data_IF_562335931752
#
_entry.id   IF_562335931752
#
_cell.length_a   1.000
_cell.length_b   1.000
_cell.length_c   1.000
_cell.angle_alpha   90.00
_cell.angle_beta   90.00
_cell.angle_gamma   90.00
#
_symmetry.space_group_name_H-M   'P 1'
#
loop_
_entity.id
_entity.type
_entity.pdbx_description
1 polymer ?
#
# COMPACT_ATOMS: atom_id res chain seq x y z
N UNK A 1 -14.04 -2.03 -15.40
CA UNK A 1 -13.18 -2.73 -14.51
C UNK A 1 -13.98 -3.17 -13.37
N UNK A 2 -13.17 -4.13 -12.94
CA UNK A 2 -13.78 -4.85 -11.53
C UNK A 2 -12.68 -4.99 -11.04
N UNK A 3 -12.81 -5.05 -9.00
CA UNK A 3 -11.79 -5.24 -8.56
C UNK A 3 -12.12 -4.36 -7.02
N UNK A 4 -11.45 -4.97 -6.00
CA UNK A 4 -11.99 -4.03 -5.08
C UNK A 4 -10.21 -3.80 -3.96
N UNK A 5 -10.09 -2.84 -3.41
CA UNK A 5 -8.91 -2.66 -2.32
C UNK A 5 -9.18 -3.16 -1.17
N UNK A 6 -8.40 -3.40 -0.33
CA UNK A 6 -8.35 -3.71 1.28
C UNK A 6 -8.36 -2.34 1.78
N UNK A 7 -9.12 -3.20 2.73
CA UNK A 7 -9.14 -1.33 4.00
C UNK A 7 -9.33 -1.78 5.43
N UNK A 8 -7.78 -1.62 5.98
CA UNK A 8 -8.22 -2.41 7.39
C UNK A 8 -8.77 -1.31 7.98
N UNK A 9 -9.57 -1.66 9.22
CA UNK A 9 -10.62 -0.91 10.15
C UNK A 9 -9.21 0.08 11.06
N UNK A 10 -8.35 -0.17 10.89
CA UNK A 10 -7.15 0.18 11.69
C UNK A 10 -6.73 1.84 10.83
N UNK A 11 -7.35 2.04 10.18
CA UNK A 11 -7.56 3.14 8.94
C UNK A 11 -8.04 4.86 9.95
N UNK A 12 -9.42 4.29 10.53
CA UNK A 12 -9.30 5.28 11.47
C UNK A 12 -8.91 5.79 12.84
N UNK A 13 -7.70 4.86 13.12
CA UNK A 13 -6.78 5.79 14.05
C UNK A 13 -5.35 5.88 13.24
N UNK A 14 -5.30 6.66 12.09
CA UNK A 14 -4.53 6.80 11.49
C UNK A 14 -5.06 8.82 11.12
N UNK A 15 -3.66 9.05 11.60
CA UNK A 15 -3.23 10.65 11.79
C UNK A 15 -3.98 11.45 10.27
N UNK A 16 -3.87 10.81 9.46
CA UNK A 16 -4.84 11.30 8.03
C UNK A 16 -6.96 11.13 8.18
N UNK A 17 -7.19 10.19 8.99
CA UNK A 17 -8.23 9.65 9.25
C UNK A 17 -9.47 11.10 8.86
N UNK A 18 -8.67 11.68 9.88
CA UNK A 18 -10.04 12.91 10.05
C UNK A 18 -9.49 14.50 8.73
N UNK A 19 -8.28 13.79 8.31
CA UNK A 19 -8.22 14.90 7.09
C UNK A 19 -8.87 14.95 5.99
N UNK A 20 -9.98 15.20 5.65
CA UNK A 20 -11.09 14.69 4.54
C UNK A 20 -10.08 14.88 3.30
N UNK A 21 -9.66 15.43 2.75
CA UNK A 21 -8.94 16.00 1.30
C UNK A 21 -7.57 14.79 1.60
N UNK A 22 -7.07 14.66 2.69
CA UNK A 22 -5.84 13.76 2.45
C UNK A 22 -5.68 12.35 2.60
N UNK A 23 -7.00 12.18 3.48
CA UNK A 23 -7.87 10.63 3.44
C UNK A 23 -8.06 10.76 1.87
N UNK A 24 -9.16 11.22 1.33
CA UNK A 24 -9.56 11.19 0.04
C UNK A 24 -8.83 10.84 -0.82
N UNK A 25 -7.93 11.61 -1.45
CA UNK A 25 -6.74 11.63 -2.01
C UNK A 25 -5.58 9.79 -2.15
N UNK A 26 -5.43 9.84 -0.37
CA UNK A 26 -5.09 8.29 -0.48
C UNK A 26 -5.57 7.09 -1.08
N UNK A 27 -7.23 7.09 -0.39
CA UNK A 27 -8.29 6.02 -0.96
C UNK A 27 -8.01 5.89 -2.67
N UNK A 28 -7.87 7.31 -3.21
CA UNK A 28 -8.07 7.16 -4.68
C UNK A 28 -7.01 7.10 -5.62
N UNK A 29 -5.46 6.99 -4.83
CA UNK A 29 -4.50 6.70 -5.08
C UNK A 29 -4.19 4.87 -4.97
N UNK A 30 -5.14 4.25 -3.87
CA UNK A 30 -5.16 3.20 -3.99
C UNK A 30 -6.48 2.69 -4.63
N UNK A 31 -7.24 3.02 -5.18
CA UNK A 31 -7.85 2.87 -5.96
C UNK A 31 -7.34 2.76 -7.33
N UNK A 32 -6.83 3.81 -7.75
CA UNK A 32 -5.91 3.84 -9.51
C UNK A 32 -4.79 3.29 -9.34
N UNK A 33 -4.05 3.00 -8.44
CA UNK A 33 -2.51 2.27 -8.03
C UNK A 33 -2.65 1.09 -9.39
N UNK A 34 -2.15 0.97 -9.84
CA UNK A 34 -1.73 -0.66 -10.62
C UNK A 34 -1.34 -1.78 -9.60
N UNK A 35 -2.34 -2.78 -9.92
CA UNK A 35 -1.99 -4.03 -9.46
C UNK A 35 -1.56 -5.09 -9.77
N UNK A 36 -0.62 -4.98 -10.73
CA UNK A 36 0.30 -5.66 -11.35
C UNK A 36 1.02 -4.97 -12.50
N UNK A 37 2.45 -5.07 -12.85
CA UNK A 37 3.29 -4.35 -13.54
C UNK A 37 2.70 -4.10 -15.22
N UNK A 38 2.50 -3.27 -15.56
CA UNK A 38 2.14 -2.28 -16.87
C UNK A 38 2.76 -1.56 -17.51
N UNK A 39 3.30 -1.43 -18.63
CA UNK A 39 3.44 -0.58 -20.02
C UNK A 39 2.91 0.33 -20.68
N UNK A 40 3.21 1.61 -20.34
CA UNK A 40 2.42 2.60 -20.85
C UNK A 40 3.53 3.85 -21.62
N UNK A 41 2.91 4.28 -22.99
CA UNK A 41 3.68 4.52 -23.57
C UNK A 41 5.35 4.73 -23.58
N UNK A 42 6.17 3.63 -23.10
CA UNK A 42 7.81 3.04 -22.77
C UNK A 42 7.61 3.28 -21.58
N UNK A 43 7.09 3.97 -20.50
CA UNK A 43 7.07 3.73 -19.23
C UNK A 43 6.56 2.18 -18.68
N UNK A 44 7.30 1.99 -17.92
CA UNK A 44 6.97 0.65 -17.12
C UNK A 44 6.04 1.30 -15.47
N UNK A 45 4.94 0.98 -15.51
CA UNK A 45 4.51 1.28 -14.30
C UNK A 45 4.28 -0.15 -13.48
N UNK A 46 5.05 0.26 -12.06
CA UNK A 46 4.82 -0.66 -11.57
C UNK A 46 3.77 -1.19 -10.85
N UNK A 47 3.58 -2.12 -9.93
CA UNK A 47 2.37 -3.04 -9.08
C UNK A 47 2.43 -1.51 -7.89
N UNK A 48 1.25 -0.98 -7.41
CA UNK A 48 1.32 -0.13 -6.45
C UNK A 48 2.02 1.57 -6.91
N UNK A 49 1.75 1.65 -8.38
CA UNK A 49 2.21 2.67 -8.95
C UNK A 49 1.00 3.06 -9.79
N UNK A 50 0.85 4.78 -9.97
CA UNK A 50 0.34 5.31 -11.00
C UNK A 50 0.60 5.92 -11.46
N UNK A 51 0.45 6.35 -12.98
CA UNK A 51 1.16 7.98 -13.48
C UNK A 51 -0.48 8.53 -13.80
N UNK A 52 0.16 9.88 -13.30
CA UNK A 52 -1.00 11.17 -13.46
C UNK A 52 -0.33 12.58 -13.45
N UNK A 53 -1.48 13.00 -12.99
CA UNK A 53 -0.79 14.71 -12.94
C UNK A 53 -1.80 15.05 -11.52
N UNK A 54 -1.17 16.62 -10.64
CA UNK A 54 -2.25 17.41 -10.03
C UNK A 54 -3.54 17.89 -10.60
N UNK A 55 -3.49 18.66 -12.08
CA UNK A 55 -4.15 18.90 -12.46
C UNK A 55 -5.81 17.58 -12.87
N UNK A 56 -5.01 16.86 -13.57
CA UNK A 56 -6.25 15.50 -13.20
C UNK A 56 -6.74 14.47 -11.95
N UNK A 57 -5.78 14.45 -11.47
CA UNK A 57 -6.02 14.33 -9.58
C UNK A 57 -7.10 15.11 -9.05
N UNK A 58 -7.19 16.42 -9.31
CA UNK A 58 -8.26 17.93 -9.09
C UNK A 58 -8.93 17.09 -9.97
N UNK A 59 -9.52 17.04 -10.96
CA UNK A 59 -10.59 16.88 -11.69
C UNK A 59 -11.57 15.79 -11.39
N UNK A 60 -10.51 14.63 -11.02
CA UNK A 60 -11.66 13.36 -10.98
C UNK A 60 -11.92 13.49 -9.40
N UNK A 61 -11.23 14.54 -8.45
CA UNK A 61 -11.55 14.15 -7.09
C UNK A 61 -12.34 15.62 -6.81
N UNK A 62 -12.54 16.46 -7.68
CA UNK A 62 -13.58 17.56 -7.36
C UNK A 62 -12.82 18.51 -5.91
N UNK A 63 -11.36 18.27 -5.86
CA UNK A 63 -10.20 18.76 -4.85
C UNK A 63 -9.99 20.30 -5.80
N UNK A 64 -9.81 21.58 -5.32
CA UNK A 64 -8.48 22.37 -6.26
C UNK A 64 -7.35 21.79 -6.21
N UNK A 65 -6.52 21.93 -7.28
CA UNK A 65 -5.09 21.66 -7.51
C UNK A 65 -3.86 22.12 -6.09
N UNK A 66 -4.52 23.04 -5.58
CA UNK A 66 -3.63 23.57 -4.34
C UNK A 66 -4.04 22.52 -3.29
N UNK A 67 -5.49 21.84 -2.80
CA UNK A 67 -5.47 21.27 -2.15
C UNK A 67 -4.70 19.75 -2.34
N UNK A 68 -5.08 19.87 -3.57
CA UNK A 68 -4.30 17.81 -4.03
C UNK A 68 -2.73 18.23 -3.74
N UNK A 69 -1.95 19.36 -3.75
CA UNK A 69 -0.24 19.38 -3.55
C UNK A 69 -0.47 19.68 -1.79
N UNK A 70 -1.47 20.22 -1.47
CA UNK A 70 -0.92 19.61 -0.06
C UNK A 70 -1.77 18.65 0.64
N UNK A 71 -2.41 18.01 0.41
CA UNK A 71 -2.67 16.73 0.89
C UNK A 71 -1.72 15.45 0.50
N UNK A 72 -1.07 15.47 -1.12
CA UNK A 72 -0.15 14.62 -1.35
C UNK A 72 1.20 14.94 -0.74
N UNK A 73 1.33 16.51 -0.35
CA UNK A 73 2.57 16.68 0.67
C UNK A 73 2.72 16.08 1.69
N UNK A 74 1.78 16.06 2.47
CA UNK A 74 1.39 15.48 3.38
C UNK A 74 1.56 13.80 3.79
N UNK A 75 1.15 13.47 2.74
CA UNK A 75 1.46 11.66 2.50
C UNK A 75 3.08 11.51 2.49
N UNK A 76 3.59 12.67 1.31
CA UNK A 76 4.87 12.13 1.11
C UNK A 76 5.84 12.17 2.15
N UNK A 77 5.14 13.42 3.26
CA UNK A 77 6.00 13.36 4.48
C UNK A 77 6.04 12.36 5.01
N UNK A 78 5.06 11.70 5.71
CA UNK A 78 4.83 10.67 6.63
C UNK A 78 5.36 9.70 5.29
N UNK A 79 5.38 9.70 4.62
CA UNK A 79 6.24 8.07 4.22
C UNK A 79 5.20 7.42 2.94
N UNK A 80 3.48 7.82 3.10
CA UNK A 80 2.89 7.17 2.48
C UNK A 80 2.96 6.65 0.96
N UNK A 81 3.37 8.12 0.52
CA UNK A 81 3.50 7.71 -0.91
C UNK A 81 4.85 8.38 -1.46
N UNK A 82 5.55 8.36 -2.15
CA UNK A 82 6.71 8.85 -3.05
C UNK A 82 6.21 9.18 -4.23
N UNK A 83 6.53 10.24 -4.86
CA UNK A 83 6.65 10.94 -5.62
C UNK A 83 7.80 10.88 -6.61
N UNK A 84 7.78 11.53 -8.34
CA UNK A 84 8.91 11.75 -9.23
C UNK A 84 8.23 12.21 -10.11
N UNK A 85 8.58 13.66 -10.69
CA UNK A 85 8.49 14.05 -11.99
C UNK A 85 8.62 13.63 -12.97
N UNK A 86 7.96 13.34 -14.07
CA UNK A 86 8.15 13.48 -15.60
C UNK A 86 7.80 14.43 -16.62
N UNK A 87 8.55 14.88 -17.69
CA UNK A 87 8.04 15.75 -18.71
C UNK A 87 6.50 16.12 -18.85
N UNK A 88 5.78 14.75 -18.38
CA UNK A 88 4.43 14.47 -19.13
C UNK A 88 3.13 14.12 -17.87
N UNK A 89 4.11 14.46 -16.54
CA UNK A 89 3.39 14.33 -15.33
C UNK A 89 4.07 13.72 -14.62
N UNK A 90 3.66 12.84 -13.47
CA UNK A 90 3.91 12.57 -12.41
C UNK A 90 3.99 11.14 -11.69
N UNK A 91 5.03 10.22 -12.01
CA UNK A 91 4.82 8.70 -10.93
C UNK A 91 4.50 9.21 -9.60
N UNK A 92 3.18 8.23 -9.30
CA UNK A 92 3.37 8.14 -7.48
C UNK A 92 3.38 7.11 -7.45
N UNK A 93 3.77 6.51 -6.49
CA UNK A 93 4.11 5.00 -5.84
C UNK A 93 3.37 5.09 -4.47
N UNK A 94 2.79 3.91 -3.87
CA UNK A 94 2.28 3.53 -2.63
C UNK A 94 3.53 2.67 -2.45
N UNK A 95 4.18 3.49 -0.81
CA UNK A 95 5.26 2.85 -0.81
C UNK A 95 5.00 1.27 0.06
N UNK A 96 3.87 1.25 0.46
CA UNK A 96 3.41 -0.01 1.46
C UNK A 96 2.53 -0.85 0.59
N UNK A 97 2.48 -0.74 -0.75
CA UNK A 97 1.22 -1.35 -1.67
C UNK A 97 0.66 -2.77 -1.33
N UNK A 98 2.06 -3.05 -1.08
CA UNK A 98 1.97 -4.60 -1.00
C UNK A 98 1.63 -5.03 0.69
N UNK A 99 1.71 -4.13 1.85
CA UNK A 99 1.57 -4.99 3.13
C UNK A 99 -0.46 -4.27 3.26
N UNK A 100 -1.00 -2.97 2.45
CA UNK A 100 -2.27 -3.25 2.25
C UNK A 100 -2.68 -4.31 1.41
N UNK A 101 -2.24 -4.25 0.10
CA UNK A 101 -3.05 -5.32 -0.67
C UNK A 101 -2.55 -6.53 -0.64
N UNK A 102 -1.82 -7.11 -0.22
CA UNK A 102 -1.58 -8.74 -0.22
C UNK A 102 -2.13 -9.50 0.02
N UNK A 103 -2.77 -10.39 -0.55
CA UNK A 103 -3.14 -11.60 -0.03
C UNK A 103 -2.71 -12.63 1.27
N UNK A 104 -3.40 -12.18 2.29
CA UNK A 104 -2.77 -13.27 2.83
C UNK A 104 -3.54 -14.86 2.82
N UNK A 105 -2.85 -15.53 1.79
CA UNK A 105 -3.21 -16.61 1.52
C UNK A 105 -3.55 -17.82 2.80
N UNK A 106 -4.46 -17.38 3.31
CA UNK A 106 -4.54 -17.96 4.64
C UNK A 106 -5.74 -19.76 3.45
N UNK A 107 -4.52 -20.15 2.78
CA UNK A 107 -4.91 -21.42 2.56
C UNK A 107 -5.31 -22.34 3.77
N UNK A 108 -6.42 -22.54 3.81
CA UNK A 108 -7.12 -23.62 5.21
C UNK A 108 -5.82 -24.92 4.72
N UNK A 109 -5.33 -24.97 6.12
CA UNK A 109 -4.92 -26.34 6.75
C UNK A 109 -5.94 -27.43 6.00
N UNK A 110 -5.78 -28.12 5.31
CA UNK A 110 -6.33 -28.77 4.97
C UNK A 110 -5.71 -30.22 5.30
N UNK A 111 -5.93 -30.64 6.69
CA UNK A 111 -5.59 -31.89 7.26
C UNK A 111 -5.78 -33.04 6.13
N UNK A 112 -4.53 -33.07 5.61
CA UNK A 112 -4.10 -34.58 5.10
C UNK A 112 -3.42 -34.93 5.52
N UNK A 113 -3.72 -35.68 6.41
CA UNK A 113 -2.63 -37.32 7.24
C UNK A 113 -2.34 -37.72 6.07
N UNK A 114 -0.99 -38.21 6.13
CA UNK A 114 -0.35 -39.14 5.14
C UNK A 114 1.01 -39.33 6.14
N UNK A 115 1.03 -40.61 6.58
CA UNK A 115 2.04 -41.75 6.95
C UNK A 115 3.34 -41.51 6.36
N UNK A 116 4.25 -41.42 6.70
CA UNK A 116 5.65 -41.86 5.65
C UNK A 116 7.00 -40.88 6.61
N UNK A 117 7.47 -41.76 7.15
CA UNK A 117 8.88 -42.17 7.42
C UNK A 117 9.95 -41.82 6.93
N UNK A 118 10.86 -41.12 7.82
CA UNK A 118 12.21 -41.03 7.93
C UNK A 118 12.69 -39.92 7.06
N UNK A 119 13.75 -39.08 7.68
CA UNK A 119 14.84 -38.23 6.85
C UNK A 119 14.82 -36.68 7.75
N UNK A 120 15.59 -37.12 8.68
CA UNK A 120 16.45 -35.84 9.43
C UNK A 120 17.42 -35.28 8.49
N UNK A 121 17.15 -33.73 7.61
CA UNK A 121 18.32 -33.13 8.04
C UNK A 121 18.00 -31.67 7.80
N UNK A 122 18.28 -30.78 9.22
CA UNK A 122 18.41 -29.49 9.08
C UNK A 122 18.31 -28.94 8.04
N UNK A 123 17.19 -27.62 8.02
CA UNK A 123 17.17 -26.43 7.34
C UNK A 123 15.85 -25.26 8.37
N UNK A 124 17.08 -25.39 9.25
CA UNK A 124 15.86 -24.44 10.30
C UNK A 124 16.17 -22.99 9.99
N UNK A 125 16.02 -22.33 8.84
CA UNK A 125 16.59 -21.17 8.22
C UNK A 125 15.57 -20.60 7.55
N UNK A 126 14.50 -20.82 7.03
CA UNK A 126 13.83 -19.43 6.40
C UNK A 126 12.12 -19.50 6.68
N UNK A 127 11.97 -19.38 8.21
CA UNK A 127 10.69 -19.01 8.88
C UNK A 127 10.74 -18.12 9.73
N UNK A 128 12.13 -17.61 10.05
CA UNK A 128 12.15 -16.54 10.29
C UNK A 128 12.60 -14.96 9.77
N UNK A 129 12.45 -15.25 8.56
CA UNK A 129 12.07 -13.70 7.63
C UNK A 129 10.10 -13.58 7.38
N UNK A 130 9.61 -14.96 7.15
CA UNK A 130 8.38 -14.24 6.82
C UNK A 130 7.81 -13.67 8.50
N UNK A 131 7.78 -13.95 9.36
CA UNK A 131 7.33 -13.87 10.72
C UNK A 131 8.06 -12.44 10.94
N UNK A 132 9.10 -11.62 10.44
CA UNK A 132 9.74 -10.38 11.00
C UNK A 132 9.08 -9.77 9.89
N UNK A 133 8.44 -10.27 8.85
CA UNK A 133 7.93 -9.70 7.94
C UNK A 133 6.88 -9.12 8.34
N UNK A 134 5.99 -10.13 8.68
CA UNK A 134 4.16 -10.06 9.49
C UNK A 134 4.33 -8.89 10.52
N UNK A 135 5.25 -9.04 11.30
CA UNK A 135 5.54 -8.36 13.33
C UNK A 135 5.53 -6.60 12.41
N UNK A 136 6.67 -6.69 11.27
CA UNK A 136 7.00 -5.33 10.73
C UNK A 136 5.92 -4.82 9.86
N UNK A 137 4.88 -5.48 9.48
CA UNK A 137 3.87 -5.26 8.85
C UNK A 137 2.77 -4.60 10.00
N UNK A 138 2.45 -5.03 10.78
CA UNK A 138 1.62 -4.93 11.84
C UNK A 138 2.28 -3.53 12.67
N UNK A 139 3.56 -4.02 13.08
CA UNK A 139 4.25 -3.11 14.27
C UNK A 139 4.05 -1.76 13.48
N UNK A 140 4.64 -1.26 12.13
CA UNK A 140 4.49 -0.41 11.30
C UNK A 140 3.22 0.46 11.71
N UNK A 141 2.44 -0.20 10.98
CA UNK A 141 0.93 -0.32 10.85
C UNK A 141 0.40 0.50 12.64
N UNK A 142 1.14 -0.01 13.83
CA UNK A 142 0.45 0.53 14.70
C UNK A 142 1.52 1.67 15.43
N UNK A 143 2.68 1.56 15.37
CA UNK A 143 3.09 2.77 15.40
C UNK A 143 3.12 4.15 15.00
N UNK A 144 2.83 3.71 13.73
CA UNK A 144 2.58 5.43 13.25
C UNK A 144 0.81 5.84 12.95
N UNK A 145 -0.09 4.76 14.12
CA UNK A 145 -1.11 5.30 14.46
C UNK A 145 -1.41 5.24 15.78
N UNK A 146 -0.56 5.28 16.45
CA UNK A 146 -0.37 5.50 18.33
C UNK A 146 -0.48 7.33 18.08
N UNK A 147 -1.25 8.02 18.42
CA UNK A 147 -0.96 9.24 18.94
C UNK A 147 -0.29 8.99 20.00
N UNK A 148 0.98 9.76 19.93
CA UNK A 148 2.02 9.95 21.88
C UNK A 148 0.83 10.99 22.19
N UNK A 149 0.12 10.40 23.12
CA UNK A 149 -1.02 10.99 24.22
C UNK A 149 0.02 11.31 25.35
N UNK A 150 0.42 12.14 25.70
CA UNK A 150 1.10 13.11 26.70
C UNK A 150 0.01 13.23 27.92
#
# INVERSE_FOLDING_TARGET
MEGYIKLYRQVMKWEWYDDANTFRLFIHLLLKANYEDAQWRGLTIKRGQLFTSIGHLSHELKISDKAIRIALDKLIKTKEVASKGASNGTMITICKYDSYQSSFNTEGQTDGQTRGERGATNNNNNNNKEKKNKEIGLSFLLKDFIPIVE
#
